data_IF_030677884050
#
_entry.id   IF_030677884050
#
_cell.length_a   1.000
_cell.length_b   1.000
_cell.length_c   1.000
_cell.angle_alpha   90.00
_cell.angle_beta   90.00
_cell.angle_gamma   90.00
#
_symmetry.space_group_name_H-M   'P 1'
#
loop_
_entity.id
_entity.type
_entity.pdbx_description
1 polymer ?
#
# COMPACT_ATOMS: atom_id res chain seq x y z
N UNK A 1 7.56 33.08 18.51
CA UNK A 1 6.15 32.23 18.02
C UNK A 1 6.67 31.03 16.99
N UNK A 2 6.69 30.04 18.02
CA UNK A 2 7.00 28.85 17.36
C UNK A 2 6.20 27.82 17.22
N UNK A 3 6.04 28.06 15.48
CA UNK A 3 5.19 27.00 14.35
C UNK A 3 5.73 25.44 14.68
N UNK A 4 4.96 24.72 15.64
CA UNK A 4 5.13 23.15 15.56
C UNK A 4 4.44 22.57 14.42
N UNK A 5 4.82 22.58 13.15
CA UNK A 5 4.22 21.87 11.86
C UNK A 5 4.13 20.37 12.51
N UNK A 6 3.09 19.72 13.08
CA UNK A 6 3.11 18.06 13.69
C UNK A 6 2.73 17.72 11.73
N UNK A 7 3.67 16.76 11.31
CA UNK A 7 3.81 16.27 10.43
C UNK A 7 2.69 15.06 10.58
N UNK A 8 1.32 14.74 9.91
CA UNK A 8 0.90 13.51 10.22
C UNK A 8 1.13 13.07 8.84
N UNK A 9 2.16 11.75 9.75
CA UNK A 9 2.74 10.81 8.74
C UNK A 9 1.41 9.96 8.04
N UNK A 10 1.28 9.98 6.87
CA UNK A 10 0.17 8.46 6.63
C UNK A 10 0.67 7.04 6.50
N UNK A 11 -0.30 6.76 6.58
CA UNK A 11 0.01 5.07 6.79
C UNK A 11 0.18 4.74 5.30
N UNK A 12 1.99 4.08 5.05
CA UNK A 12 1.84 3.02 3.73
C UNK A 12 1.62 1.45 4.02
N UNK A 13 -0.22 1.64 3.53
CA UNK A 13 0.15 0.27 2.83
C UNK A 13 0.75 0.11 1.83
N UNK A 14 0.91 -1.53 1.72
CA UNK A 14 2.03 -1.95 0.78
C UNK A 14 1.56 -1.50 -0.86
N UNK A 15 2.53 -0.50 -1.83
CA UNK A 15 2.71 -0.51 -3.04
C UNK A 15 1.38 0.52 -3.31
N UNK A 16 1.04 1.90 -3.25
CA UNK A 16 0.58 2.80 -3.85
C UNK A 16 0.65 3.54 -2.61
N UNK A 17 1.17 4.89 -3.23
CA UNK A 17 1.93 5.85 -2.06
C UNK A 17 0.72 6.69 -1.76
N UNK A 18 0.13 6.52 -0.43
CA UNK A 18 -1.27 7.57 -0.01
C UNK A 18 -0.71 8.89 -0.15
N UNK A 19 -1.40 9.44 -1.19
CA UNK A 19 -2.04 10.81 -1.37
C UNK A 19 -2.71 10.87 -0.04
N UNK A 20 -2.43 11.57 0.56
CA UNK A 20 -3.54 12.06 1.83
C UNK A 20 -4.71 13.93 1.33
N UNK A 21 -5.55 13.36 0.38
CA UNK A 21 -6.23 14.49 -0.01
C UNK A 21 -6.35 15.33 1.11
N UNK A 22 -6.03 16.31 1.37
CA UNK A 22 -6.64 17.23 1.98
C UNK A 22 -8.42 17.69 2.10
N UNK A 23 -9.23 16.89 2.63
CA UNK A 23 -10.66 17.21 3.07
C UNK A 23 -10.44 17.61 3.71
N UNK A 24 -11.78 18.68 3.89
CA UNK A 24 -11.35 20.19 5.09
C UNK A 24 -11.22 19.05 6.29
N UNK A 25 -10.12 19.75 6.49
CA UNK A 25 -9.72 18.90 8.33
C UNK A 25 -10.96 20.01 9.02
N UNK A 26 -11.67 19.90 9.75
CA UNK A 26 -12.49 20.18 10.84
C UNK A 26 -11.41 19.72 11.92
N UNK A 27 -11.06 21.44 12.94
CA UNK A 27 -10.31 21.07 13.70
C UNK A 27 -10.75 19.78 14.85
N UNK A 28 -10.05 19.02 14.29
CA UNK A 28 -10.95 18.05 15.34
C UNK A 28 -10.96 18.47 17.16
N UNK A 29 -12.26 18.68 17.75
CA UNK A 29 -11.84 19.60 19.21
C UNK A 29 -11.59 18.06 20.37
N UNK A 30 -10.77 17.36 19.62
CA UNK A 30 -10.73 16.13 20.72
C UNK A 30 -9.49 15.04 19.99
N UNK A 31 -9.09 13.95 20.93
CA UNK A 31 -8.05 13.08 20.92
C UNK A 31 -8.49 12.07 19.59
N UNK A 32 -9.35 12.36 18.59
CA UNK A 32 -9.42 12.01 17.64
C UNK A 32 -9.27 12.53 16.39
N UNK A 33 -8.31 12.13 15.40
CA UNK A 33 -8.30 12.71 13.62
C UNK A 33 -9.07 11.04 12.90
N UNK A 34 -10.49 11.53 12.49
CA UNK A 34 -10.70 11.08 11.11
C UNK A 34 -10.32 11.60 9.81
N UNK A 35 -10.10 10.75 9.01
CA UNK A 35 -9.73 11.22 7.70
C UNK A 35 -9.87 9.84 6.71
N UNK A 36 -9.87 10.67 5.43
CA UNK A 36 -10.60 9.73 4.24
C UNK A 36 -10.04 10.31 3.09
N UNK A 37 -10.29 9.58 1.87
CA UNK A 37 -9.87 9.72 0.72
C UNK A 37 -10.56 9.00 -0.57
N UNK A 38 -10.08 9.18 -1.51
CA UNK A 38 -10.27 8.17 -2.96
C UNK A 38 -9.54 8.46 -3.98
N UNK A 39 -8.64 7.26 -3.78
CA UNK A 39 -7.62 7.39 -4.84
C UNK A 39 -8.08 6.34 -6.23
N UNK A 40 -7.75 6.93 -7.33
CA UNK A 40 -7.99 6.06 -8.81
C UNK A 40 -6.76 6.14 -9.31
N UNK A 41 -6.31 5.35 -9.80
CA UNK A 41 -5.35 4.59 -10.62
C UNK A 41 -6.00 3.86 -11.74
N UNK A 42 -5.03 4.04 -13.09
CA UNK A 42 -5.36 3.18 -14.26
C UNK A 42 -4.96 1.67 -14.33
N UNK A 43 -4.19 1.33 -13.17
CA UNK A 43 -3.77 0.05 -12.52
C UNK A 43 -3.67 -0.27 -11.19
N UNK A 44 -4.18 -1.36 -10.64
CA UNK A 44 -3.91 -1.30 -9.30
C UNK A 44 -2.86 -2.60 -9.36
N UNK A 45 -1.84 -2.50 -8.70
CA UNK A 45 -0.85 -3.04 -8.36
C UNK A 45 -0.48 -3.28 -7.09
N UNK A 46 -0.47 -4.28 -6.39
CA UNK A 46 0.12 -5.09 -5.12
C UNK A 46 1.48 -5.87 -5.52
N UNK A 47 2.35 -5.07 -5.06
CA UNK A 47 3.54 -6.05 -4.56
C UNK A 47 4.38 -6.09 -6.23
N UNK A 48 3.80 -5.31 -7.24
CA UNK A 48 4.15 -4.68 -8.82
C UNK A 48 3.35 -6.17 -9.49
N UNK A 49 2.61 -6.50 -8.76
CA UNK A 49 1.80 -7.72 -9.51
C UNK A 49 -0.01 -7.25 -9.96
N UNK A 50 -0.38 -6.71 -10.93
CA UNK A 50 -1.23 -6.00 -11.46
C UNK A 50 -2.80 -6.75 -10.83
N UNK A 51 -3.67 -6.12 -9.79
CA UNK A 51 -4.82 -6.75 -9.73
C UNK A 51 -5.91 -6.27 -9.99
N UNK A 52 -6.04 -5.61 -10.91
CA UNK A 52 -6.98 -5.03 -11.81
C UNK A 52 -6.97 -4.57 -13.44
N UNK A 53 -6.05 -5.87 -13.20
CA UNK A 53 -6.16 -6.57 -14.99
C UNK A 53 -5.87 -5.13 -15.96
N UNK A 54 -4.71 -4.33 -15.24
CA UNK A 54 -4.47 -2.73 -16.32
C UNK A 54 -5.62 -2.08 -16.82
N UNK A 55 -6.78 -2.11 -15.45
CA UNK A 55 -8.24 -1.19 -15.47
C UNK A 55 -7.50 -0.23 -14.48
N UNK A 56 -9.20 0.41 -14.67
CA UNK A 56 -9.53 1.47 -13.93
C UNK A 56 -9.29 1.19 -12.61
N UNK A 57 -8.94 1.38 -11.48
CA UNK A 57 -9.48 0.97 -10.14
C UNK A 57 -9.77 2.16 -9.04
N UNK A 58 -10.60 2.47 -8.41
CA UNK A 58 -11.03 2.98 -7.45
C UNK A 58 -11.14 2.50 -6.02
N UNK A 59 -10.44 3.42 -5.08
CA UNK A 59 -9.82 3.13 -4.32
C UNK A 59 -10.00 3.67 -2.55
N UNK A 60 -11.34 4.08 -2.49
CA UNK A 60 -11.95 4.67 -0.99
C UNK A 60 -11.07 4.11 0.26
N UNK A 61 -10.65 5.45 0.92
CA UNK A 61 -10.26 4.76 2.20
C UNK A 61 -10.94 5.91 3.26
N UNK A 62 -10.97 4.90 4.50
CA UNK A 62 -11.41 5.99 5.94
C UNK A 62 -10.61 5.69 7.33
N UNK A 63 -10.20 6.28 7.90
CA UNK A 63 -9.49 6.14 9.27
C UNK A 63 -9.39 6.91 10.36
N UNK A 64 -9.43 6.50 11.21
CA UNK A 64 -9.85 7.24 12.77
C UNK A 64 -8.13 6.72 13.36
N UNK A 65 -7.54 8.38 13.83
CA UNK A 65 -6.53 7.85 15.00
C UNK A 65 -6.19 8.95 15.73
N UNK A 66 -5.75 8.36 17.46
CA UNK A 66 -5.65 8.91 18.22
C UNK A 66 -4.73 9.32 18.52
N UNK A 67 -4.31 10.31 19.14
CA UNK A 67 -3.14 11.50 19.81
C UNK A 67 -1.98 10.22 20.41
N UNK A 68 -2.50 9.37 21.00
CA UNK A 68 -1.77 8.09 21.78
C UNK A 68 -0.84 7.48 20.56
N UNK A 69 -1.07 7.21 19.50
CA UNK A 69 -0.27 7.11 18.43
C UNK A 69 -1.33 5.80 17.89
N UNK A 70 -2.41 5.42 18.66
CA UNK A 70 -3.31 4.31 17.50
C UNK A 70 -4.25 4.65 16.44
N UNK A 71 -4.53 3.55 15.86
CA UNK A 71 -5.41 3.79 14.31
C UNK A 71 -6.09 2.71 14.17
N UNK A 72 -6.88 2.95 13.63
CA UNK A 72 -8.12 2.31 12.62
C UNK A 72 -8.48 2.44 11.14
N UNK A 73 -9.08 1.59 10.27
CA UNK A 73 -9.71 2.18 9.38
C UNK A 73 -10.49 0.97 8.11
N UNK A 74 -10.43 1.59 7.42
CA UNK A 74 -11.22 0.78 6.15
C UNK A 74 -10.61 1.37 4.63
N UNK A 75 -10.23 0.17 3.95
CA UNK A 75 -9.95 0.53 2.82
C UNK A 75 -10.50 -0.30 1.65
N UNK A 76 -10.96 -0.38 0.25
CA UNK A 76 -11.47 -0.66 -0.72
C UNK A 76 -10.68 -0.87 -1.95
N UNK A 77 -10.87 -1.61 -2.99
CA UNK A 77 -10.81 -1.52 -3.84
C UNK A 77 -11.58 -1.93 -5.16
N UNK A 78 -11.82 -1.51 -6.18
CA UNK A 78 -12.93 -2.19 -7.47
C UNK A 78 -11.81 -3.03 -8.02
N UNK A 79 -12.04 -4.63 -8.11
CA UNK A 79 -11.69 -5.26 -9.06
C UNK A 79 -12.21 -5.77 -10.17
N UNK A 80 -11.77 -6.61 -11.26
CA UNK A 80 -12.42 -7.52 -12.01
C UNK A 80 -12.72 -8.30 -11.76
N UNK A 81 -13.82 -8.96 -12.10
CA UNK A 81 -14.76 -10.04 -11.84
C UNK A 81 -14.16 -11.14 -11.85
N UNK A 82 -13.90 -11.75 -10.73
CA UNK A 82 -13.11 -12.68 -10.70
C UNK A 82 -13.33 -14.17 -9.53
N UNK A 83 -13.47 -15.52 -9.85
CA UNK A 83 -13.72 -16.60 -9.06
C UNK A 83 -13.30 -16.35 -7.54
N UNK A 84 -11.94 -16.06 -7.55
CA UNK A 84 -11.16 -15.81 -6.63
C UNK A 84 -11.69 -14.39 -5.36
N UNK A 85 -11.36 -13.43 -6.07
CA UNK A 85 -11.42 -12.03 -5.42
C UNK A 85 -13.01 -11.45 -5.88
N UNK A 86 -13.89 -11.97 -6.16
CA UNK A 86 -14.70 -11.35 -6.87
C UNK A 86 -14.78 -10.21 -7.79
N UNK A 87 -15.50 -8.86 -7.02
CA UNK A 87 -15.45 -7.77 -8.18
C UNK A 87 -14.75 -6.36 -7.05
N UNK A 88 -14.51 -6.36 -5.79
CA UNK A 88 -14.54 -5.74 -4.62
C UNK A 88 -13.36 -6.04 -3.58
N UNK A 89 -12.17 -5.62 -3.61
CA UNK A 89 -11.56 -5.55 -2.01
C UNK A 89 -12.17 -4.79 -1.00
N UNK A 90 -12.07 -5.58 0.02
CA UNK A 90 -11.93 -4.45 1.13
C UNK A 90 -11.27 -4.95 2.30
N UNK A 91 -10.33 -3.97 2.83
CA UNK A 91 -8.98 -4.37 4.01
C UNK A 91 -9.76 -3.25 5.59
N UNK A 92 -9.55 -3.79 6.52
CA UNK A 92 -9.87 -3.53 7.82
C UNK A 92 -8.23 -3.62 8.44
N UNK A 93 -8.12 -2.57 9.24
CA UNK A 93 -6.48 -2.83 9.54
C UNK A 93 -6.69 -1.51 11.17
N UNK A 94 -5.65 -1.73 11.79
CA UNK A 94 -5.49 -1.16 12.78
C UNK A 94 -3.88 -1.61 12.91
N UNK A 95 -3.42 -0.49 13.95
CA UNK A 95 -2.04 -0.50 14.38
C UNK A 95 -1.19 0.77 15.31
N UNK A 96 -0.64 0.77 15.56
CA UNK A 96 -0.05 1.99 16.17
C UNK A 96 1.26 2.44 15.77
N UNK A 97 1.10 3.61 15.43
CA UNK A 97 2.65 4.61 15.15
C UNK A 97 3.16 5.55 16.36
N UNK A 98 4.47 5.58 16.64
CA UNK A 98 5.01 6.54 16.92
C UNK A 98 6.37 7.14 16.66
N UNK A 99 6.91 8.62 16.87
CA UNK A 99 8.27 8.80 16.87
C UNK A 99 8.90 8.64 17.89
N UNK A 100 9.80 7.76 17.36
CA UNK A 100 11.08 7.56 18.70
C UNK A 100 12.35 8.35 19.09
N UNK A 101 12.44 8.48 17.73
CA UNK A 101 13.66 9.49 18.15
C UNK A 101 13.00 10.81 16.71
N UNK A 102 13.92 11.86 17.06
CA UNK A 102 13.70 13.46 15.98
C UNK A 102 14.26 12.90 14.26
N UNK A 103 12.73 12.90 13.77
CA UNK A 103 12.60 11.85 12.40
C UNK A 103 12.48 10.57 11.94
N UNK A 104 12.64 9.76 13.27
CA UNK A 104 11.98 8.18 13.39
C UNK A 104 11.02 7.88 13.71
N UNK A 105 10.14 7.20 13.18
CA UNK A 105 9.37 6.22 13.45
C UNK A 105 8.77 5.33 13.43
N UNK A 106 8.13 4.82 14.26
CA UNK A 106 8.02 3.31 14.17
C UNK A 106 6.45 2.30 14.08
N UNK A 107 5.78 2.01 12.85
CA UNK A 107 4.56 1.79 12.99
C UNK A 107 4.62 0.66 12.96
N UNK A 108 3.42 -0.40 13.85
CA UNK A 108 3.28 -2.02 13.70
C UNK A 108 1.48 -1.95 13.76
N UNK A 109 1.30 -2.36 12.86
CA UNK A 109 -0.10 -2.71 12.22
C UNK A 109 -0.78 -4.58 11.84
N UNK A 110 -1.69 -4.75 11.59
CA UNK A 110 -2.64 -5.79 11.48
C UNK A 110 -3.16 -5.43 10.54
N UNK A 111 -3.56 -5.78 9.02
CA UNK A 111 -4.26 -6.18 7.72
C UNK A 111 -5.05 -6.97 7.48
N UNK A 112 -6.48 -7.22 7.84
CA UNK A 112 -7.55 -8.11 7.41
C UNK A 112 -7.94 -7.66 5.69
N UNK A 113 -7.89 -8.68 4.82
CA UNK A 113 -7.89 -8.60 3.41
C UNK A 113 -8.69 -9.22 3.33
N UNK A 114 -10.30 -9.01 2.48
CA UNK A 114 -11.75 -9.57 2.55
C UNK A 114 -11.65 -9.33 0.98
N UNK A 115 -12.57 -10.72 0.56
CA UNK A 115 -12.96 -10.56 -0.66
C UNK A 115 -14.51 -10.72 -0.89
N UNK A 116 -15.31 -9.96 -0.34
CA UNK A 116 -16.98 -10.32 -0.05
C UNK A 116 -17.50 -11.45 -1.78
N UNK A 117 -17.16 -11.03 -2.50
CA UNK A 117 -17.54 -11.51 -4.09
C UNK A 117 -17.00 -12.61 -4.60
N UNK A 118 -15.99 -13.32 -3.75
CA UNK A 118 -15.67 -14.72 -3.34
C UNK A 118 -16.65 -15.61 -3.93
N UNK A 119 -16.39 -16.73 -5.02
CA UNK A 119 -16.90 -17.58 -4.73
C UNK A 119 -16.94 -18.81 -3.95
N UNK A 120 -17.62 -19.76 -3.31
CA UNK A 120 -17.38 -20.45 -2.66
C UNK A 120 -16.43 -21.85 -3.49
N UNK A 121 -16.91 -22.00 -4.65
CA UNK A 121 -16.37 -23.07 -4.88
C UNK A 121 -14.45 -22.77 -5.47
N UNK A 122 -14.33 -21.60 -5.76
CA UNK A 122 -12.59 -21.19 -5.68
C UNK A 122 -12.04 -21.19 -4.31
N UNK A 123 -12.52 -21.47 -3.53
CA UNK A 123 -11.64 -21.35 -2.09
C UNK A 123 -12.10 -20.79 -1.26
N UNK A 124 -11.16 -20.65 0.08
CA UNK A 124 -11.21 -19.29 1.13
C UNK A 124 -9.96 -18.16 -0.03
N UNK A 125 -10.58 -17.25 0.59
CA UNK A 125 -9.29 -15.77 -0.22
C UNK A 125 -9.07 -14.89 0.88
N UNK A 126 -9.53 -14.64 1.78
CA UNK A 126 -9.47 -13.79 3.00
C UNK A 126 -8.39 -13.83 3.81
N UNK A 127 -7.54 -12.83 3.88
CA UNK A 127 -6.63 -13.00 5.07
C UNK A 127 -5.76 -12.24 6.01
N UNK A 128 -4.53 -13.00 7.01
CA UNK A 128 -4.86 -11.44 7.61
C UNK A 128 -2.77 -11.42 7.47
N UNK A 129 -2.40 -10.33 7.57
CA UNK A 129 -0.87 -9.48 7.77
C UNK A 129 -0.66 -9.30 8.41
N UNK A 130 0.56 -9.11 9.12
CA UNK A 130 1.21 -8.75 10.14
C UNK A 130 2.24 -7.15 9.38
N UNK A 131 1.94 -6.20 9.70
CA UNK A 131 2.97 -5.13 9.40
C UNK A 131 3.72 -4.38 10.07
N UNK A 132 5.65 -4.48 9.48
CA UNK A 132 6.01 -3.71 10.54
C UNK A 132 6.90 -2.10 10.27
N UNK A 133 6.75 -1.34 10.29
CA UNK A 133 7.62 -0.50 9.39
C UNK A 133 8.36 0.39 10.65
N UNK A 134 9.50 0.76 9.59
CA UNK A 134 10.64 2.32 10.39
C UNK A 134 10.70 3.12 9.33
N UNK A 135 10.57 3.81 9.50
CA UNK A 135 10.90 5.45 8.61
C UNK A 135 11.62 6.23 8.95
N UNK A 136 12.37 6.86 8.53
CA UNK A 136 13.47 7.96 8.96
C UNK A 136 13.97 9.03 7.99
N UNK A 137 14.35 9.90 8.79
CA UNK A 137 14.41 11.11 7.32
C UNK A 137 15.82 11.71 7.76
N UNK A 138 16.45 10.99 6.39
CA UNK A 138 18.03 11.41 5.68
C UNK A 138 17.87 12.72 5.44
N UNK A 139 18.41 14.20 5.82
CA UNK A 139 18.32 15.68 5.23
C UNK A 139 17.12 15.84 3.93
N UNK A 140 17.18 15.46 3.01
CA UNK A 140 15.95 15.99 2.37
C UNK A 140 15.48 14.39 1.60
N UNK A 141 16.18 13.11 2.23
CA UNK A 141 14.95 11.88 1.97
C UNK A 141 14.33 11.28 2.89
N UNK A 142 13.14 11.30 2.41
CA UNK A 142 12.51 9.68 3.75
C UNK A 142 12.87 8.79 2.81
N UNK A 143 12.89 7.59 4.31
CA UNK A 143 13.17 6.48 3.89
C UNK A 143 12.56 5.86 4.57
N UNK A 144 11.49 4.46 4.04
CA UNK A 144 10.57 3.36 4.77
C UNK A 144 11.47 2.06 4.76
N UNK A 145 11.53 1.30 5.87
CA UNK A 145 12.01 -0.15 5.42
C UNK A 145 10.19 -0.91 6.16
N UNK A 146 9.88 -2.17 5.31
CA UNK A 146 9.07 -2.76 5.44
C UNK A 146 8.82 -3.64 5.86
N UNK A 147 8.23 -4.68 6.65
CA UNK A 147 8.54 -5.67 6.80
C UNK A 147 6.99 -6.63 6.93
N UNK A 148 6.13 -7.30 5.79
CA UNK A 148 4.71 -7.54 6.13
C UNK A 148 5.10 -9.35 6.10
N UNK A 149 4.29 -9.70 7.39
CA UNK A 149 4.07 -11.05 7.42
C UNK A 149 2.83 -12.01 7.73
N UNK A 150 2.56 -12.43 6.74
CA UNK A 150 0.91 -13.27 6.55
C UNK A 150 1.24 -14.62 6.84
N UNK A 151 0.89 -15.05 8.67
CA UNK A 151 1.17 -16.44 9.05
C UNK A 151 -0.02 -17.74 7.70
N UNK A 152 0.71 -18.92 7.94
CA UNK A 152 -0.13 -19.77 7.46
C UNK A 152 -1.58 -19.88 7.82
N UNK A 153 -2.42 -20.23 6.69
CA UNK A 153 -3.87 -19.57 6.32
C UNK A 153 -4.11 -20.25 5.05
N UNK A 154 -5.82 -21.38 5.32
CA UNK A 154 -5.92 -22.00 4.24
C UNK A 154 -6.32 -20.90 2.73
N UNK A 155 -6.48 -19.91 2.67
CA UNK A 155 -6.45 -18.90 1.63
C UNK A 155 -5.24 -18.81 1.13
N UNK A 156 -4.17 -19.09 1.59
CA UNK A 156 -2.28 -18.69 1.11
C UNK A 156 -1.98 -20.13 0.97
N UNK A 157 -3.08 -21.51 0.98
CA UNK A 157 -2.30 -22.41 0.62
C UNK A 157 -1.98 -23.74 1.92
N UNK A 158 -1.99 -22.96 2.97
CA UNK A 158 -1.59 -24.08 4.35
C UNK A 158 0.05 -23.01 4.07
N UNK A 159 0.02 -22.26 3.59
CA UNK A 159 1.66 -21.42 3.56
C UNK A 159 1.62 -20.23 3.98
N UNK A 160 2.51 -19.40 4.70
CA UNK A 160 3.10 -18.49 4.89
C UNK A 160 3.76 -17.49 3.47
N UNK A 161 4.11 -16.20 3.90
CA UNK A 161 4.31 -15.14 3.21
C UNK A 161 4.95 -14.31 4.07
N UNK A 162 6.41 -13.55 3.63
CA UNK A 162 7.19 -12.29 3.80
C UNK A 162 7.39 -11.67 2.89
N UNK A 163 6.79 -10.41 2.98
CA UNK A 163 7.64 -9.33 2.45
C UNK A 163 8.40 -8.37 2.81
N UNK A 164 9.40 -7.83 2.18
CA UNK A 164 10.29 -6.81 2.42
C UNK A 164 10.39 -5.75 1.64
N UNK A 165 10.38 -4.41 2.17
CA UNK A 165 10.56 -3.36 1.30
C UNK A 165 10.87 -2.39 1.47
N UNK A 166 12.23 -1.55 1.01
CA UNK A 166 12.88 -0.20 1.33
C UNK A 166 11.53 0.73 0.26
N UNK A 167 11.21 2.02 0.85
CA UNK A 167 10.77 3.00 0.18
C UNK A 167 11.88 4.38 0.34
N UNK A 168 11.98 4.97 -0.71
CA UNK A 168 12.35 6.30 -0.22
C UNK A 168 11.91 7.25 -1.82
N UNK A 169 11.26 8.72 -0.66
CA UNK A 169 10.71 9.35 -1.07
C UNK A 169 11.74 11.19 -1.18
N UNK A 170 11.95 11.95 -2.01
CA UNK A 170 12.44 13.26 -1.93
C UNK A 170 11.74 14.26 -2.36
N UNK A 171 11.36 15.60 -1.89
CA UNK A 171 10.50 16.40 -2.07
C UNK A 171 11.67 16.96 -3.38
N UNK A 172 11.71 18.33 -4.35
CA UNK A 172 12.64 19.16 -5.21
C UNK A 172 11.99 20.05 -4.45
N UNK A 173 13.43 20.77 -3.98
CA UNK A 173 13.21 22.18 -3.54
C UNK A 173 12.51 22.74 -4.55
N UNK A 174 11.64 23.70 -3.87
CA UNK A 174 10.92 25.12 -4.15
C UNK A 174 9.73 24.46 -5.60
N UNK A 175 9.70 23.34 -5.57
CA UNK A 175 8.71 22.52 -6.10
C UNK A 175 7.60 21.33 -5.44
N UNK A 176 5.95 21.31 -6.01
CA UNK A 176 5.31 20.78 -5.42
C UNK A 176 5.54 19.26 -5.71
N UNK A 177 6.67 19.01 -6.37
CA UNK A 177 6.87 17.73 -7.12
C UNK A 177 7.82 16.71 -5.63
N UNK A 178 7.46 15.86 -5.76
CA UNK A 178 8.02 14.70 -4.70
C UNK A 178 8.56 13.23 -5.67
N UNK A 179 10.04 12.80 -5.90
CA UNK A 179 10.48 11.77 -6.50
C UNK A 179 10.09 10.85 -5.43
N UNK A 180 9.79 9.82 -6.08
CA UNK A 180 9.41 8.34 -5.14
C UNK A 180 10.34 6.75 -6.01
N UNK A 181 10.71 5.95 -5.09
CA UNK A 181 11.37 4.90 -5.29
C UNK A 181 11.09 3.87 -4.64
N UNK A 182 11.06 2.77 -4.99
CA UNK A 182 11.09 1.42 -3.79
C UNK A 182 11.64 0.39 -4.32
N UNK A 183 12.24 -0.53 -3.84
CA UNK A 183 12.68 -2.09 -3.78
C UNK A 183 11.49 -3.13 -2.85
N UNK A 184 11.44 -4.13 -3.35
CA UNK A 184 10.36 -5.20 -2.49
C UNK A 184 11.06 -6.74 -3.10
N UNK A 185 10.71 -7.33 -2.22
CA UNK A 185 11.22 -8.77 -2.03
C UNK A 185 9.81 -9.65 -1.51
N UNK A 186 9.67 -10.57 -2.07
CA UNK A 186 8.46 -11.41 -1.72
C UNK A 186 9.02 -12.54 -1.95
N UNK A 187 8.40 -13.47 -0.59
CA UNK A 187 9.06 -15.18 0.03
C UNK A 187 7.78 -15.37 -0.08
N UNK A 188 6.85 -16.78 -0.83
CA UNK A 188 6.11 -17.36 0.33
C UNK A 188 4.69 -17.62 -0.38
N UNK A 189 3.47 -17.91 -0.19
CA UNK A 189 2.20 -18.09 -1.13
C UNK A 189 1.61 -16.86 -2.18
N UNK A 190 2.39 -15.43 -1.22
CA UNK A 190 2.04 -14.37 -2.25
C UNK A 190 3.21 -14.15 -3.65
N UNK A 191 4.24 -14.88 -3.19
CA UNK A 191 5.39 -15.02 -4.50
C UNK A 191 4.80 -16.41 -5.44
N UNK A 192 3.57 -17.19 -5.59
CA UNK A 192 3.23 -18.10 -6.53
C UNK A 192 2.92 -17.89 -7.71
N UNK A 193 2.73 -16.48 -7.96
CA UNK A 193 3.29 -16.12 -9.43
C UNK A 193 4.70 -16.41 -10.32
N UNK A 194 5.36 -16.36 -9.17
CA UNK A 194 7.14 -17.29 -9.77
C UNK A 194 6.99 -18.38 -9.36
N UNK A 195 8.06 -19.42 -10.45
CA UNK A 195 7.69 -21.06 -10.12
C UNK A 195 8.65 -21.32 -8.50
N UNK A 196 9.64 -20.25 -8.17
CA UNK A 196 9.98 -20.41 -6.65
C UNK A 196 9.73 -19.78 -5.52
N UNK A 197 8.33 -19.27 -6.43
CA UNK A 197 7.34 -18.45 -4.45
C UNK A 197 8.17 -17.48 -4.12
N UNK A 198 8.95 -16.67 -5.40
CA UNK A 198 9.81 -15.29 -4.74
C UNK A 198 9.92 -14.85 -6.01
N UNK A 199 10.19 -13.23 -5.76
CA UNK A 199 10.45 -12.24 -6.58
C UNK A 199 10.58 -11.03 -5.70
N UNK A 200 11.47 -9.86 -7.00
CA UNK A 200 11.47 -8.80 -6.76
C UNK A 200 10.48 -7.87 -7.30
N UNK A 201 9.89 -6.80 -6.55
CA UNK A 201 9.26 -5.86 -7.37
C UNK A 201 10.19 -4.28 -7.48
N UNK A 202 9.83 -3.39 -8.16
CA UNK A 202 10.22 -2.18 -7.88
C UNK A 202 9.94 -0.81 -8.19
N UNK A 203 9.40 0.16 -8.22
CA UNK A 203 8.78 1.33 -8.54
C UNK A 203 9.50 2.53 -8.38
N UNK A 204 9.79 3.37 -9.56
CA UNK A 204 10.25 4.23 -9.53
C UNK A 204 8.86 5.67 -9.83
N UNK A 205 8.88 6.70 -9.54
CA UNK A 205 7.72 7.51 -9.66
C UNK A 205 8.21 8.98 -9.29
N UNK A 206 7.00 10.09 -9.42
CA UNK A 206 6.89 11.20 -9.31
C UNK A 206 5.32 11.53 -8.54
N UNK A 207 5.32 12.58 -7.92
CA UNK A 207 3.86 12.97 -7.30
C UNK A 207 3.97 14.78 -7.42
N UNK A 208 2.60 14.89 -7.71
CA UNK A 208 2.42 16.86 -7.96
C UNK A 208 1.06 16.78 -7.24
N UNK A 209 1.53 17.35 -6.40
CA UNK A 209 0.30 17.57 -5.14
C UNK A 209 -0.36 19.00 -5.31
N UNK A 210 -1.83 19.13 -5.84
CA UNK A 210 -2.21 20.56 -6.27
C UNK A 210 -3.85 21.04 -5.83
N UNK A 211 -3.51 21.62 -4.80
CA UNK A 211 -4.71 21.79 -4.02
C UNK A 211 -5.02 20.18 -3.31
N UNK A 212 -6.06 20.32 -3.17
CA UNK A 212 -6.73 19.54 -2.52
C UNK A 212 -5.93 17.08 -3.23
N UNK A 213 -5.86 17.87 -4.65
CA UNK A 213 -5.70 16.84 -5.44
C UNK A 213 -4.04 16.16 -5.65
N UNK A 214 -3.42 14.92 -5.54
CA UNK A 214 -2.08 14.97 -5.66
C UNK A 214 -2.43 13.71 -6.96
N UNK A 215 -1.89 14.18 -7.91
CA UNK A 215 -1.22 13.40 -8.87
C UNK A 215 0.16 12.56 -9.14
N UNK A 216 0.05 11.46 -9.69
CA UNK A 216 1.42 10.57 -9.33
C UNK A 216 1.40 9.46 -10.62
N UNK A 217 2.84 9.68 -11.33
CA UNK A 217 3.07 8.48 -12.07
C UNK A 217 4.23 7.71 -11.73
N UNK A 218 3.83 6.73 -12.26
CA UNK A 218 4.56 5.32 -11.53
C UNK A 218 4.96 4.27 -12.67
N UNK A 219 6.30 4.24 -12.89
CA UNK A 219 6.41 2.87 -13.22
C UNK A 219 7.27 1.52 -12.51
N UNK A 220 6.07 0.89 -12.59
CA UNK A 220 6.53 -0.31 -11.90
C UNK A 220 6.25 -1.40 -12.69
N UNK A 221 7.53 -2.49 -11.94
CA UNK A 221 8.06 -3.84 -12.50
C UNK A 221 8.47 -5.07 -12.19
N UNK A 222 8.51 -5.89 -11.98
CA UNK A 222 9.05 -7.21 -11.43
C UNK A 222 9.64 -8.01 -12.57
N UNK A 223 10.54 -8.80 -11.59
CA UNK A 223 11.56 -10.10 -11.83
C UNK A 223 10.77 -11.53 -12.31
N UNK A 224 9.96 -11.41 -12.22
CA UNK A 224 8.75 -12.32 -12.44
C UNK A 224 8.97 -12.84 -14.16
N UNK A 225 9.23 -14.24 -14.17
CA UNK A 225 9.74 -15.03 -15.59
C UNK A 225 8.18 -15.17 -16.16
N UNK A 226 8.21 -14.25 -17.27
CA UNK A 226 7.00 -15.17 -18.37
C UNK A 226 6.56 -15.72 -18.42
N UNK A 227 5.32 -16.60 -18.35
CA UNK A 227 4.79 -17.81 -18.82
C UNK A 227 4.94 -18.08 -19.81
N UNK A 228 4.71 -17.40 -20.75
CA UNK A 228 4.34 -17.78 -22.22
C UNK A 228 2.63 -17.48 -22.99
N UNK A 229 2.26 -17.58 -21.63
CA UNK A 229 0.64 -17.19 -21.30
C UNK A 229 0.14 -15.80 -21.41
N UNK A 230 -0.13 -15.50 -22.46
CA UNK A 230 -0.38 -13.89 -22.51
C UNK A 230 -1.70 -13.15 -20.90
N UNK A 231 -2.52 -13.87 -21.23
CA UNK A 231 -3.54 -13.73 -20.20
C UNK A 231 -3.20 -13.25 -18.43
N UNK A 232 -1.85 -14.28 -18.12
CA UNK A 232 -0.77 -14.51 -17.13
C UNK A 232 0.04 -13.56 -17.21
N UNK A 233 0.77 -13.86 -18.14
CA UNK A 233 2.33 -12.25 -18.64
C UNK A 233 1.49 -10.96 -18.20
N UNK A 234 0.11 -10.50 -18.77
CA UNK A 234 -0.25 -9.27 -18.61
C UNK A 234 -0.20 -8.58 -17.39
N UNK A 235 -0.52 -9.58 -16.42
CA UNK A 235 -0.45 -9.43 -15.01
C UNK A 235 1.07 -9.16 -14.42
N UNK A 236 2.01 -9.45 -14.89
CA UNK A 236 3.23 -9.07 -14.53
C UNK A 236 4.14 -7.85 -15.48
N UNK A 237 3.67 -8.03 -16.78
CA UNK A 237 4.20 -6.60 -17.06
C UNK A 237 4.29 -5.28 -16.78
N UNK A 238 5.43 -4.43 -17.11
CA UNK A 238 6.06 -3.48 -16.66
C UNK A 238 4.84 -2.63 -17.21
N UNK A 239 4.38 -1.66 -16.25
CA UNK A 239 3.38 -0.30 -16.09
C UNK A 239 3.57 1.03 -15.69
N UNK A 240 2.83 1.97 -16.18
CA UNK A 240 2.93 3.19 -15.91
C UNK A 240 1.58 3.71 -15.68
N UNK A 241 0.90 3.69 -14.28
CA UNK A 241 0.11 4.20 -13.45
C UNK A 241 0.42 5.91 -13.18
#
# INVERSE_FOLDING_TARGET
>A
MKFLTKACFGMLLAASALSTPALAQEEASGPFTLSGGIDVFSDYRFRGISLSNEKVAVQPTLSVSHESGFYAGVWGSSLPDSPLYGKFELDLFAGYSAEIASGTTIDAGVTYYMYPGNRDFAGPSDYVEFIGKLSHTLGPVGATATVAYAPDQKSLGSEDNIYLNLGLESGIPNSPVTLLASLGYTDGSLGAVSADGKYLDWMLGASFAAGPATFKVQYIDTDVKKTGVKAVDTLYDPTVV
#
